data_IF_406520641102
#
_entry.id   IF_406520641102
#
_cell.length_a   1.000
_cell.length_b   1.000
_cell.length_c   1.000
_cell.angle_alpha   90.00
_cell.angle_beta   90.00
_cell.angle_gamma   90.00
#
_symmetry.space_group_name_H-M   'P 1'
#
loop_
_entity.id
_entity.type
_entity.pdbx_description
1 polymer ?
#
# COMPACT_ATOMS: atom_id res chain seq x y z
N UNK A 1 -25.96 -3.85 70.25
CA UNK A 1 -26.70 -3.13 68.99
C UNK A 1 -26.34 -2.16 67.65
N UNK A 2 -25.05 -1.63 68.04
CA UNK A 2 -24.37 -0.58 67.21
C UNK A 2 -23.58 -1.53 65.82
N UNK A 3 -23.51 -2.58 66.27
CA UNK A 3 -22.95 -3.72 64.81
C UNK A 3 -23.64 -3.85 63.86
N UNK A 4 -25.36 -4.24 64.08
CA UNK A 4 -26.56 -4.02 63.03
C UNK A 4 -26.83 -3.15 62.00
N UNK A 5 -26.45 -2.12 62.67
CA UNK A 5 -26.81 -0.62 62.13
C UNK A 5 -26.22 -0.49 60.93
N UNK A 6 -24.75 -0.40 61.23
CA UNK A 6 -23.57 -0.21 59.83
C UNK A 6 -24.25 -1.43 58.92
N UNK A 7 -24.04 -2.88 59.37
CA UNK A 7 -24.87 -3.92 58.16
C UNK A 7 -25.76 -3.54 57.15
N UNK A 8 -26.93 -2.87 57.60
CA UNK A 8 -27.80 -2.28 57.08
C UNK A 8 -27.95 -0.94 56.35
N UNK A 9 -27.19 -0.30 56.91
CA UNK A 9 -26.48 1.34 55.91
C UNK A 9 -26.04 0.81 54.99
N UNK A 10 -24.96 -0.09 55.15
CA UNK A 10 -24.31 -0.39 53.57
C UNK A 10 -25.02 -1.67 52.48
N UNK A 11 -25.94 -2.52 53.28
CA UNK A 11 -26.78 -2.75 52.60
C UNK A 11 -27.87 -1.49 51.63
N UNK A 12 -28.31 -1.13 52.03
CA UNK A 12 -29.19 0.04 51.50
C UNK A 12 -28.46 0.99 50.56
N UNK A 13 -26.98 0.94 50.63
CA UNK A 13 -26.25 1.98 49.84
C UNK A 13 -25.95 0.80 48.96
N UNK A 14 -25.58 -0.21 48.62
CA UNK A 14 -25.75 -1.15 47.37
C UNK A 14 -26.71 -1.37 46.73
N UNK A 15 -27.81 -1.22 47.27
CA UNK A 15 -29.42 -1.50 46.53
C UNK A 15 -29.69 0.15 45.74
N UNK A 16 -29.30 1.19 46.06
CA UNK A 16 -29.12 1.93 45.43
C UNK A 16 -28.73 2.91 44.15
N UNK A 17 -27.31 1.98 43.55
CA UNK A 17 -26.76 2.07 42.87
C UNK A 17 -26.81 1.72 41.18
N UNK A 18 -28.30 0.89 41.24
CA UNK A 18 -28.41 0.47 40.08
C UNK A 18 -29.95 0.83 38.97
N UNK A 19 -30.37 2.26 39.56
CA UNK A 19 -30.85 3.00 38.53
C UNK A 19 -29.52 3.32 37.12
N UNK A 20 -29.67 2.53 36.73
CA UNK A 20 -28.98 2.34 35.36
C UNK A 20 -30.20 3.32 34.57
N UNK A 21 -29.67 3.92 33.26
CA UNK A 21 -30.49 5.52 32.86
C UNK A 21 -31.21 3.76 31.34
N UNK A 22 -32.24 3.47 32.12
CA UNK A 22 -33.43 3.32 30.99
C UNK A 22 -34.30 4.59 30.63
N UNK A 23 -33.56 5.30 29.94
CA UNK A 23 -34.54 6.44 28.99
C UNK A 23 -33.74 5.61 27.41
N UNK A 24 -34.92 4.52 27.02
CA UNK A 24 -34.64 4.55 25.87
C UNK A 24 -35.42 6.14 25.12
N UNK A 25 -33.96 6.77 24.96
CA UNK A 25 -34.31 8.05 24.03
C UNK A 25 -34.69 6.88 22.87
N UNK A 26 -35.77 7.63 22.33
CA UNK A 26 -35.96 7.05 20.61
C UNK A 26 -34.75 7.58 19.97
N UNK A 27 -34.15 6.49 19.87
CA UNK A 27 -33.02 6.64 18.39
C UNK A 27 -33.48 7.17 17.15
N UNK A 28 -32.81 8.28 17.34
CA UNK A 28 -32.80 8.80 15.84
C UNK A 28 -32.87 8.11 14.60
N UNK A 29 -34.24 7.76 13.62
CA UNK A 29 -33.86 6.81 12.54
C UNK A 29 -33.45 7.26 11.47
N UNK A 30 -32.84 8.87 11.84
CA UNK A 30 -31.46 8.65 11.20
C UNK A 30 -30.25 8.48 11.37
N UNK A 31 -29.77 7.53 10.90
CA UNK A 31 -27.97 6.86 11.72
C UNK A 31 -27.23 8.24 11.57
N UNK A 32 -26.52 8.52 12.74
CA UNK A 32 -25.56 9.77 12.51
C UNK A 32 -24.24 9.01 11.89
N UNK A 33 -24.43 7.90 11.80
CA UNK A 33 -23.13 7.31 11.27
C UNK A 33 -23.44 7.21 10.12
N UNK A 34 -22.31 7.29 8.84
CA UNK A 34 -22.39 7.21 7.34
C UNK A 34 -22.92 6.05 6.55
N UNK A 35 -23.51 6.29 6.10
CA UNK A 35 -24.40 5.27 5.50
C UNK A 35 -23.04 4.09 5.17
N UNK A 36 -23.73 2.93 4.98
CA UNK A 36 -22.23 2.16 4.97
C UNK A 36 -21.54 2.01 3.41
N UNK A 37 -20.14 2.19 3.51
CA UNK A 37 -19.61 2.84 2.74
C UNK A 37 -19.88 1.53 1.11
N UNK A 38 -20.06 0.32 1.73
CA UNK A 38 -20.19 -0.82 1.17
C UNK A 38 -21.81 -0.89 -0.11
N UNK A 39 -23.05 0.41 0.61
CA UNK A 39 -23.83 0.71 0.10
C UNK A 39 -23.52 1.74 -1.47
N UNK A 40 -23.94 0.79 -2.40
CA UNK A 40 -23.54 2.16 -3.30
C UNK A 40 -25.09 2.99 -3.82
N UNK A 41 -24.39 4.42 -3.98
CA UNK A 41 -25.66 5.27 -4.22
C UNK A 41 -25.84 5.13 -5.52
N UNK A 42 -26.64 4.50 -6.08
CA UNK A 42 -27.71 4.72 -7.43
C UNK A 42 -27.50 5.96 -8.79
N UNK A 43 -27.74 7.05 -7.48
CA UNK A 43 -28.11 8.24 -8.09
C UNK A 43 -25.99 9.10 -8.32
N UNK A 44 -25.43 8.26 -7.97
CA UNK A 44 -24.20 8.76 -8.11
C UNK A 44 -23.51 9.01 -9.51
N UNK A 45 -22.90 9.84 -9.97
CA UNK A 45 -22.36 10.26 -10.93
C UNK A 45 -21.57 9.01 -11.13
N UNK A 46 -20.63 8.35 -10.53
CA UNK A 46 -19.49 7.62 -10.65
C UNK A 46 -20.63 5.96 -10.35
N UNK A 47 -21.38 5.50 -10.26
CA UNK A 47 -22.16 4.83 -9.96
C UNK A 47 -21.71 3.42 -10.41
N UNK A 48 -21.97 3.77 -11.78
CA UNK A 48 -21.28 2.42 -12.89
C UNK A 48 -19.94 2.04 -12.66
N UNK A 49 -18.42 2.98 -12.11
CA UNK A 49 -17.74 3.21 -11.68
C UNK A 49 -17.12 2.05 -10.32
N UNK A 50 -17.92 2.72 -9.26
CA UNK A 50 -18.25 1.87 -8.37
C UNK A 50 -18.65 0.66 -7.70
N UNK A 51 -19.71 0.44 -8.62
CA UNK A 51 -20.38 -0.92 -8.86
C UNK A 51 -19.13 -1.78 -9.61
N UNK A 52 -18.48 -1.06 -10.56
CA UNK A 52 -17.63 -2.28 -11.30
C UNK A 52 -16.34 -2.43 -10.04
N UNK A 53 -15.54 -1.72 -9.62
CA UNK A 53 -14.67 -1.46 -8.56
C UNK A 53 -15.20 -2.46 -7.80
N UNK A 54 -16.64 -2.18 -7.19
CA UNK A 54 -16.68 -3.34 -5.93
C UNK A 54 -16.71 -4.57 -6.56
N UNK A 55 -17.58 -5.24 -7.47
CA UNK A 55 -17.10 -6.14 -8.34
C UNK A 55 -15.69 -7.05 -7.87
N UNK A 56 -14.98 -6.36 -9.18
CA UNK A 56 -13.55 -6.82 -9.20
C UNK A 56 -12.71 -6.28 -8.13
N UNK A 57 -12.63 -5.99 -7.06
CA UNK A 57 -12.17 -5.70 -5.87
C UNK A 57 -12.64 -6.21 -4.88
N UNK A 58 -13.50 -5.63 -4.28
CA UNK A 58 -14.26 -6.28 -3.12
C UNK A 58 -14.68 -7.38 -2.92
N UNK A 59 -15.74 -7.63 -3.68
CA UNK A 59 -16.24 -8.58 -4.20
C UNK A 59 -15.21 -10.04 -4.92
N UNK A 60 -14.22 -9.65 -5.39
CA UNK A 60 -13.39 -10.61 -5.50
C UNK A 60 -11.80 -10.98 -4.52
N UNK A 61 -11.75 -10.29 -4.09
CA UNK A 61 -10.41 -10.21 -3.35
C UNK A 61 -10.60 -9.77 -1.81
N UNK A 62 -11.93 -9.09 -1.24
CA UNK A 62 -12.07 -8.53 -0.18
C UNK A 62 -11.10 -7.41 -0.21
N UNK A 63 -10.97 -6.69 -0.75
CA UNK A 63 -9.93 -5.12 -1.04
C UNK A 63 -10.95 -4.29 -1.78
N UNK A 64 -10.00 -3.07 -1.39
CA UNK A 64 -10.69 -1.80 -1.14
C UNK A 64 -9.80 -1.11 -2.26
N UNK A 65 -10.57 -0.72 -3.58
CA UNK A 65 -9.66 0.43 -4.12
C UNK A 65 -10.50 1.68 -4.23
N UNK A 66 -9.69 2.50 -3.14
CA UNK A 66 -10.19 3.72 -2.77
C UNK A 66 -9.41 4.96 -3.73
N UNK A 67 -10.24 5.72 -4.71
CA UNK A 67 -9.88 6.68 -5.55
C UNK A 67 -10.44 7.91 -5.44
N UNK A 68 -11.15 8.21 -4.02
CA UNK A 68 -11.62 9.18 -3.72
C UNK A 68 -10.87 9.61 -2.18
N UNK A 69 -10.26 10.58 -2.46
CA UNK A 69 -9.08 10.87 -1.06
C UNK A 69 -9.91 11.50 -0.26
N UNK A 70 -10.02 10.82 1.14
CA UNK A 70 -10.72 11.15 2.33
C UNK A 70 -9.26 12.03 3.06
N UNK A 71 -9.63 12.81 3.99
CA UNK A 71 -8.86 13.53 4.64
C UNK A 71 -7.98 12.11 6.06
N UNK A 72 -9.08 12.05 6.38
CA UNK A 72 -8.47 10.65 7.25
C UNK A 72 -7.76 9.38 6.73
N UNK A 73 -7.77 9.12 5.60
CA UNK A 73 -6.53 8.35 4.67
C UNK A 73 -5.59 9.00 4.12
N UNK A 74 -4.93 10.11 4.56
CA UNK A 74 -4.11 10.84 4.03
C UNK A 74 -3.10 11.16 5.04
N UNK A 75 -1.15 11.24 5.08
CA UNK A 75 -1.07 11.29 6.25
C UNK A 75 -0.94 13.13 6.02
N UNK A 76 -1.30 13.76 7.31
CA UNK A 76 -1.05 15.22 7.46
C UNK A 76 -0.10 15.65 7.14
N UNK A 77 0.91 15.54 7.21
CA UNK A 77 2.43 15.69 6.77
C UNK A 77 3.10 16.15 4.96
N UNK A 78 1.54 15.61 4.16
CA UNK A 78 1.98 15.81 2.80
C UNK A 78 0.59 16.69 2.10
N UNK A 79 0.82 17.63 1.51
CA UNK A 79 0.24 18.37 0.72
C UNK A 79 -0.18 17.49 -0.70
N UNK A 80 -1.30 16.70 -0.74
CA UNK A 80 -1.86 15.73 -1.94
C UNK A 80 -3.23 16.53 -2.42
N UNK A 81 -2.81 15.87 -4.16
CA UNK A 81 -4.06 16.04 -5.32
C UNK A 81 -4.55 14.59 -5.17
N UNK A 82 -5.97 14.62 -5.24
CA UNK A 82 -6.76 13.49 -5.64
C UNK A 82 -6.39 13.13 -6.97
N UNK A 83 -6.05 12.17 -7.67
CA UNK A 83 -6.57 11.40 -8.57
C UNK A 83 -7.90 11.97 -9.53
N UNK A 84 -7.78 12.08 -10.61
CA UNK A 84 -8.86 12.57 -11.52
C UNK A 84 -9.37 10.60 -11.88
N UNK A 85 -11.21 11.36 -11.98
CA UNK A 85 -11.90 10.02 -11.84
C UNK A 85 -11.20 9.15 -13.28
N UNK A 86 -11.16 9.74 -14.67
CA UNK A 86 -10.64 9.48 -15.80
C UNK A 86 -9.46 8.47 -15.41
N UNK A 87 -8.51 8.88 -14.69
CA UNK A 87 -7.20 8.26 -14.79
C UNK A 87 -6.90 6.90 -13.48
N UNK A 88 -7.95 7.44 -12.26
CA UNK A 88 -8.68 6.32 -11.50
C UNK A 88 -9.28 5.15 -12.29
N UNK A 89 -9.75 5.34 -13.43
CA UNK A 89 -10.68 4.27 -14.26
C UNK A 89 -9.84 3.92 -14.70
N UNK A 90 -9.02 4.31 -15.32
CA UNK A 90 -7.57 3.75 -16.42
C UNK A 90 -6.63 2.80 -15.79
N UNK A 91 -6.60 3.05 -14.25
CA UNK A 91 -5.61 2.74 -13.52
C UNK A 91 -6.38 1.34 -12.92
N UNK A 92 -7.10 1.66 -12.27
CA UNK A 92 -7.76 -0.03 -11.79
C UNK A 92 -8.20 -0.88 -13.00
N UNK A 93 -8.66 -0.31 -14.29
CA UNK A 93 -8.33 -1.31 -15.25
C UNK A 93 -6.59 -1.77 -15.44
N UNK A 94 -6.28 -1.44 -15.67
CA UNK A 94 -4.64 -1.49 -15.72
C UNK A 94 -3.93 -2.54 -14.73
N UNK A 95 -4.79 -2.15 -12.92
CA UNK A 95 -4.07 -2.77 -12.04
C UNK A 95 -4.60 -4.18 -12.33
N UNK A 96 -6.05 -4.23 -12.50
CA UNK A 96 -6.60 -5.44 -12.16
C UNK A 96 -6.52 -6.66 -13.66
N UNK A 97 -6.07 -6.16 -14.41
CA UNK A 97 -6.30 -6.87 -15.66
C UNK A 97 -4.15 -7.55 -15.73
N UNK A 98 -3.46 -6.42 -15.50
CA UNK A 98 -2.06 -6.69 -15.63
C UNK A 98 -1.30 -7.25 -14.13
N UNK A 99 -1.70 -7.03 -13.03
CA UNK A 99 -1.48 -7.38 -12.04
C UNK A 99 -2.27 -8.77 -11.48
N UNK A 100 -3.94 -8.26 -10.93
CA UNK A 100 -4.75 -9.51 -10.05
C UNK A 100 -5.01 -10.34 -10.90
N UNK A 101 -5.11 -10.30 -12.17
CA UNK A 101 -5.40 -11.52 -13.37
C UNK A 101 -4.41 -11.99 -13.80
N UNK A 102 -2.90 -11.55 -13.53
CA UNK A 102 -1.73 -12.98 -13.28
C UNK A 102 -1.46 -13.24 -12.86
N UNK A 103 -1.57 -12.45 -11.43
CA UNK A 103 -1.38 -13.14 -10.19
C UNK A 103 -2.56 -14.62 -10.51
N UNK A 104 -3.81 -14.55 -10.27
CA UNK A 104 -5.02 -15.58 -10.10
C UNK A 104 -4.43 -16.82 -11.58
N UNK A 105 -3.52 -16.23 -12.59
CA UNK A 105 -3.52 -17.38 -13.79
C UNK A 105 -2.23 -18.05 -13.31
N UNK A 106 -1.56 -17.56 -12.66
CA UNK A 106 -0.06 -18.35 -11.98
C UNK A 106 -0.39 -18.97 -10.73
N UNK A 107 -1.17 -18.53 -9.53
CA UNK A 107 -1.37 -19.70 -9.08
C UNK A 107 -2.64 -20.33 -9.07
N UNK A 108 -3.64 -19.96 -10.07
CA UNK A 108 -4.73 -20.69 -10.35
C UNK A 108 -5.79 -20.37 -9.72
N UNK A 109 -5.73 -19.45 -8.77
CA UNK A 109 -7.54 -18.95 -8.38
C UNK A 109 -7.23 -17.70 -7.79
N UNK A 110 -7.76 -16.83 -7.00
CA UNK A 110 -7.88 -15.73 -6.61
C UNK A 110 -7.41 -15.68 -5.04
N UNK A 111 -7.30 -17.01 -4.38
CA UNK A 111 -7.40 -17.14 -3.36
C UNK A 111 -5.98 -16.90 -2.52
N UNK A 112 -5.09 -17.04 -3.22
CA UNK A 112 -3.31 -16.67 -3.12
C UNK A 112 -3.75 -14.90 -2.57
N UNK A 113 -4.37 -14.38 -3.22
CA UNK A 113 -4.05 -12.80 -3.17
C UNK A 113 -5.29 -12.18 -2.00
N UNK A 114 -6.78 -13.28 -1.86
CA UNK A 114 -7.56 -12.48 -1.33
C UNK A 114 -6.45 -13.03 0.26
N UNK A 115 -5.97 -14.14 0.62
CA UNK A 115 -5.04 -14.53 1.69
C UNK A 115 -3.90 -13.47 1.97
N UNK A 116 -3.38 -13.24 1.13
CA UNK A 116 -1.75 -12.46 0.94
C UNK A 116 -1.69 -11.10 0.21
N UNK A 117 -2.65 -10.53 0.26
CA UNK A 117 -3.02 -9.40 -0.96
C UNK A 117 -2.98 -8.16 -0.13
N UNK A 118 -2.44 -7.09 -0.55
CA UNK A 118 -3.27 -6.08 0.02
C UNK A 118 -4.78 -5.91 0.26
N UNK A 119 -4.61 -5.25 1.25
CA UNK A 119 -6.41 -4.82 1.62
C UNK A 119 -7.24 -3.58 1.12
N UNK A 120 -6.10 -2.99 0.84
CA UNK A 120 -6.85 -1.65 0.48
C UNK A 120 -5.63 -1.03 -1.01
N UNK A 121 -5.72 -0.49 -1.56
CA UNK A 121 -5.46 0.42 -2.98
C UNK A 121 -5.82 1.34 -2.97
N UNK A 122 -5.16 2.77 -2.18
CA UNK A 122 -5.26 3.87 -2.65
C UNK A 122 -4.36 4.89 -3.60
N UNK A 123 -5.37 5.60 -4.64
CA UNK A 123 -4.75 6.21 -5.47
C UNK A 123 -4.66 7.94 -5.49
N UNK A 124 -3.62 8.16 -5.50
CA UNK A 124 -3.31 9.93 -5.63
C UNK A 124 -3.01 10.49 -6.65
N UNK A 125 -3.47 11.48 -6.64
CA UNK A 125 -3.39 12.12 -7.65
C UNK A 125 -1.44 12.54 -8.31
N UNK A 126 -1.42 13.00 -6.87
CA UNK A 126 0.27 14.20 -7.28
C UNK A 126 1.07 13.53 -6.55
N UNK A 127 2.54 13.51 -6.95
CA UNK A 127 3.53 12.98 -6.02
C UNK A 127 3.24 13.97 -4.23
N UNK A 128 4.17 12.56 -3.23
CA UNK A 128 4.30 12.79 -1.90
C UNK A 128 5.89 13.70 -2.17
N UNK A 129 5.96 14.72 -1.54
CA UNK A 129 7.61 14.91 -1.21
C UNK A 129 8.09 14.62 0.33
N UNK A 130 8.86 13.91 0.77
CA UNK A 130 9.13 13.91 2.09
C UNK A 130 9.71 15.55 2.35
N UNK A 131 9.45 16.37 3.19
CA UNK A 131 9.70 17.57 3.68
C UNK A 131 10.80 17.84 4.36
N UNK A 132 11.01 16.66 4.74
CA UNK A 132 12.72 16.61 5.26
C UNK A 132 13.61 16.20 4.93
N UNK A 133 13.33 15.79 3.72
CA UNK A 133 14.51 14.78 2.89
C UNK A 133 14.46 15.54 1.43
N UNK A 134 13.50 16.18 1.13
CA UNK A 134 12.96 16.03 -0.60
C UNK A 134 12.78 15.28 -1.35
N UNK A 135 12.74 13.68 -0.84
CA UNK A 135 12.63 12.62 -1.42
C UNK A 135 11.25 12.36 -1.89
N UNK A 136 11.38 12.29 -3.20
CA UNK A 136 9.85 12.01 -3.87
C UNK A 136 9.43 10.29 -3.50
N UNK A 137 8.17 10.58 -2.93
CA UNK A 137 7.73 9.37 -2.44
C UNK A 137 6.51 8.85 -3.77
N UNK A 138 6.80 7.63 -4.45
CA UNK A 138 6.12 6.94 -5.40
C UNK A 138 4.70 5.71 -5.27
N UNK A 139 4.99 5.19 -3.66
CA UNK A 139 4.53 4.33 -3.61
C UNK A 139 4.85 4.37 -2.13
N UNK A 140 4.01 4.01 -1.31
CA UNK A 140 4.40 3.73 0.49
C UNK A 140 2.87 2.28 0.64
N UNK A 141 3.58 1.39 1.63
CA UNK A 141 2.92 0.04 2.08
C UNK A 141 2.76 0.57 3.65
N UNK A 142 1.43 1.11 3.76
CA UNK A 142 1.00 1.11 5.28
C UNK A 142 0.30 -0.27 6.22
N UNK A 143 1.57 -0.19 7.11
CA UNK A 143 0.87 -1.23 7.77
C UNK A 143 1.09 -2.47 7.72
N UNK A 144 1.58 -2.72 6.44
CA UNK A 144 1.17 -4.25 5.50
C UNK A 144 -0.32 -4.80 4.92
N UNK A 145 -0.99 -3.40 4.70
CA UNK A 145 -2.67 -3.69 4.80
C UNK A 145 -2.86 -2.83 3.51
N UNK A 146 -2.14 -1.66 3.39
CA UNK A 146 -2.12 -0.89 2.29
C UNK A 146 -1.51 -0.42 1.31
N UNK A 147 -1.42 -0.19 0.25
CA UNK A 147 -0.28 0.18 -0.97
C UNK A 147 -1.05 1.69 -1.46
N UNK A 148 -0.44 2.42 -1.56
CA UNK A 148 -0.72 4.00 -1.92
C UNK A 148 0.04 3.78 -2.76
N UNK A 149 -0.34 4.13 -4.17
CA UNK A 149 0.03 4.42 -5.28
C UNK A 149 -0.16 6.42 -5.89
N UNK A 150 1.12 6.61 -5.84
CA UNK A 150 1.17 8.30 -6.45
C UNK A 150 0.99 8.65 -7.55
N UNK A 151 1.42 9.84 -8.30
CA UNK A 151 1.42 10.44 -9.60
C UNK A 151 0.48 10.18 -10.75
N UNK A 152 -0.77 9.40 -9.82
CA UNK A 152 -1.81 8.99 -10.62
C UNK A 152 -2.36 9.70 -12.10
N UNK A 153 -1.98 11.19 -11.98
CA UNK A 153 -2.78 12.21 -12.43
C UNK A 153 -1.94 11.96 -13.82
N UNK A 154 -0.65 11.60 -13.70
CA UNK A 154 0.17 11.53 -14.78
C UNK A 154 0.15 10.14 -15.37
N UNK A 155 -0.77 9.79 -15.41
CA UNK A 155 -0.88 8.36 -15.73
C UNK A 155 -1.15 8.34 -17.35
N UNK A 156 -0.24 7.22 -18.26
CA UNK A 156 0.24 6.89 -19.53
C UNK A 156 -0.33 5.74 -19.84
N UNK A 157 -1.15 5.06 -19.87
CA UNK A 157 -1.54 3.66 -20.23
C UNK A 157 -1.11 2.96 -21.50
N UNK A 158 -0.08 4.48 -22.68
CA UNK A 158 0.20 3.58 -23.52
C UNK A 158 1.37 3.67 -23.60
N UNK A 159 2.13 3.91 -22.43
CA UNK A 159 3.80 3.71 -22.11
C UNK A 159 3.99 2.90 -20.73
N UNK A 160 4.65 1.37 -21.41
CA UNK A 160 4.82 0.22 -20.83
C UNK A 160 5.88 0.60 -19.64
N UNK A 161 6.80 1.16 -20.11
CA UNK A 161 8.07 1.45 -19.45
C UNK A 161 7.99 2.54 -18.26
N UNK A 162 6.89 3.24 -18.38
CA UNK A 162 6.27 4.74 -17.43
C UNK A 162 4.83 4.02 -16.55
N UNK A 163 4.42 2.97 -16.85
CA UNK A 163 3.56 2.23 -16.06
C UNK A 163 4.03 1.26 -15.34
N UNK A 164 5.42 0.50 -15.40
CA UNK A 164 6.08 -0.64 -14.80
C UNK A 164 6.81 0.36 -13.78
N UNK A 165 7.70 1.69 -14.76
CA UNK A 165 8.11 2.25 -13.30
C UNK A 165 7.56 3.22 -12.02
N UNK A 166 6.43 3.26 -12.53
CA UNK A 166 5.89 4.06 -11.43
C UNK A 166 4.85 3.40 -10.62
N UNK A 167 4.10 2.42 -11.44
CA UNK A 167 2.97 1.33 -10.87
C UNK A 167 3.53 -0.08 -10.16
N UNK A 168 3.75 -0.59 -11.68
CA UNK A 168 3.89 -2.12 -11.25
C UNK A 168 4.91 -2.36 -10.16
N UNK A 169 6.34 -1.78 -10.80
CA UNK A 169 7.13 -1.80 -9.48
C UNK A 169 7.11 -2.03 -8.09
N UNK A 170 6.51 -0.16 -7.93
CA UNK A 170 5.43 -0.19 -6.52
C UNK A 170 4.48 -1.23 -6.13
N UNK A 171 4.06 -1.54 -6.88
CA UNK A 171 2.97 -2.46 -6.38
C UNK A 171 3.56 -3.66 -6.04
N UNK A 172 4.77 -4.29 -6.56
CA UNK A 172 5.47 -5.88 -6.73
C UNK A 172 6.37 -5.27 -5.57
N UNK A 173 6.94 -4.37 -5.13
CA UNK A 173 7.81 -3.89 -4.11
C UNK A 173 7.02 -3.87 -2.83
N UNK A 174 5.42 -3.36 -2.72
CA UNK A 174 4.89 -3.21 -1.61
C UNK A 174 4.18 -4.55 -1.39
N UNK A 175 3.84 -5.18 -2.06
CA UNK A 175 3.33 -6.67 -2.05
C UNK A 175 4.60 -7.34 -1.95
N UNK A 176 5.71 -7.28 -2.05
CA UNK A 176 6.64 -8.34 -1.16
C UNK A 176 6.98 -7.90 0.48
N UNK A 177 6.30 -6.39 1.11
CA UNK A 177 7.07 -6.60 2.63
C UNK A 177 5.61 -6.88 2.84
N UNK A 178 4.45 -7.07 2.32
CA UNK A 178 2.95 -7.49 2.76
C UNK A 178 3.43 -9.17 2.86
N UNK A 179 3.74 -9.92 1.99
CA UNK A 179 4.19 -10.99 1.85
C UNK A 179 5.03 -11.26 2.91
N UNK A 180 5.66 -10.83 2.97
CA UNK A 180 7.20 -11.04 3.74
C UNK A 180 6.34 -11.24 5.41
N UNK A 181 5.47 -10.38 5.77
CA UNK A 181 5.01 -10.68 7.27
C UNK A 181 4.17 -12.16 7.17
N UNK A 182 4.09 -12.94 6.60
CA UNK A 182 3.50 -13.91 6.33
C UNK A 182 4.48 -14.84 6.00
N UNK A 183 5.25 -14.87 4.93
CA UNK A 183 5.98 -15.67 4.39
C UNK A 183 7.44 -14.83 3.74
N UNK A 184 8.37 -15.37 4.74
CA UNK A 184 9.61 -14.56 5.06
C UNK A 184 10.21 -15.77 3.87
N UNK A 185 11.35 -14.43 3.37
CA UNK A 185 12.45 -15.45 2.66
C UNK A 185 13.73 -15.82 3.64
N UNK A 186 14.52 -16.30 3.23
CA UNK A 186 15.44 -17.17 3.86
C UNK A 186 16.37 -16.16 3.90
N UNK A 187 16.77 -16.48 5.90
CA UNK A 187 17.79 -15.74 6.48
C UNK A 187 19.46 -15.34 5.77
N UNK A 188 19.45 -16.07 4.52
CA UNK A 188 21.06 -16.58 4.21
C UNK A 188 20.46 -15.02 3.39
N UNK A 189 19.82 -14.72 3.29
CA UNK A 189 19.69 -13.44 1.94
C UNK A 189 20.12 -12.54 2.81
N UNK A 190 19.88 -12.25 3.62
CA UNK A 190 20.27 -11.33 5.14
C UNK A 190 22.27 -10.84 5.14
N UNK A 191 22.73 -12.35 4.74
CA UNK A 191 23.89 -12.35 5.04
C UNK A 191 24.60 -11.89 3.19
N UNK A 192 24.14 -11.92 2.26
CA UNK A 192 24.85 -11.84 0.79
C UNK A 192 25.31 -10.45 1.08
N UNK A 193 24.72 -9.33 1.32
CA UNK A 193 25.00 -8.11 1.19
C UNK A 193 25.38 -7.66 2.82
N UNK A 194 25.29 -8.28 3.55
CA UNK A 194 25.25 -7.72 5.43
C UNK A 194 26.43 -6.23 5.06
N UNK A 195 27.63 -6.69 4.86
CA UNK A 195 28.77 -5.26 4.89
C UNK A 195 28.38 -3.93 4.41
N UNK A 196 27.67 -4.14 3.11
CA UNK A 196 27.25 -3.05 1.83
C UNK A 196 26.10 -2.54 2.17
N UNK A 197 25.29 -2.69 3.12
CA UNK A 197 24.11 -1.68 3.62
C UNK A 197 24.01 -0.41 4.41
N UNK A 198 23.59 0.43 3.86
CA UNK A 198 23.56 2.24 4.14
C UNK A 198 22.37 2.63 4.51
N UNK A 199 21.88 1.88 5.97
CA UNK A 199 20.84 2.69 6.11
C UNK A 199 19.84 4.14 5.96
N UNK A 200 21.12 4.74 6.34
CA UNK A 200 21.45 6.58 6.46
C UNK A 200 21.55 7.08 5.46
N UNK A 201 22.68 6.93 4.36
CA UNK A 201 23.03 7.45 3.58
C UNK A 201 23.12 6.82 2.00
N UNK A 202 21.92 6.17 2.09
CA UNK A 202 21.53 5.26 0.52
C UNK A 202 21.24 5.95 -0.51
N UNK A 203 20.85 7.18 0.02
CA UNK A 203 20.09 8.03 -1.33
C UNK A 203 21.48 8.93 -1.70
N UNK A 204 22.59 8.92 -0.93
CA UNK A 204 24.01 8.97 -1.68
C UNK A 204 24.73 8.86 -2.77
N UNK A 205 24.32 7.33 -2.68
CA UNK A 205 24.45 6.42 -3.43
C UNK A 205 24.21 6.71 -5.00
N UNK A 206 25.00 6.59 -6.01
CA UNK A 206 25.05 6.13 -7.43
C UNK A 206 24.79 5.07 -7.85
N UNK A 207 23.85 4.92 -9.02
CA UNK A 207 23.09 3.69 -8.90
C UNK A 207 24.46 2.45 -10.05
N UNK A 208 25.35 3.15 -10.55
CA UNK A 208 26.19 2.12 -11.27
C UNK A 208 26.88 1.41 -10.23
N UNK A 209 27.86 2.24 -9.27
CA UNK A 209 28.51 1.59 -8.35
C UNK A 209 28.07 0.75 -7.37
N UNK A 210 26.64 1.27 -6.99
CA UNK A 210 25.72 0.42 -6.13
C UNK A 210 25.30 -0.95 -6.65
N UNK A 211 24.86 -1.09 -8.37
CA UNK A 211 24.47 -2.30 -8.99
C UNK A 211 25.94 -3.38 -8.87
N UNK A 212 26.76 -3.01 -8.99
CA UNK A 212 28.45 -3.00 -8.80
C UNK A 212 28.77 -3.74 -7.41
N UNK A 213 28.03 -3.65 -6.30
CA UNK A 213 28.00 -4.47 -4.97
C UNK A 213 26.66 -5.17 -5.10
N UNK A 214 25.73 -5.27 -5.69
CA UNK A 214 24.98 -6.37 -5.77
C UNK A 214 23.51 -5.99 -5.79
N UNK A 215 23.17 -4.66 -5.90
CA UNK A 215 21.66 -4.04 -5.21
C UNK A 215 21.42 -3.85 -6.74
N UNK A 216 20.08 -4.02 -6.85
CA UNK A 216 19.11 -2.96 -8.18
C UNK A 216 18.74 -1.71 -7.81
N UNK A 217 18.94 -1.22 -7.17
CA UNK A 217 18.65 0.12 -7.14
C UNK A 217 20.25 0.20 -5.92
N UNK A 218 19.82 1.95 -5.51
CA UNK A 218 20.52 2.59 -4.22
C UNK A 218 19.57 2.47 -3.75
N UNK A 219 18.14 2.66 -3.39
CA UNK A 219 17.00 2.34 -2.27
C UNK A 219 17.71 0.86 -1.67
N UNK A 220 17.70 -0.45 -2.54
CA UNK A 220 18.06 -1.45 -2.26
C UNK A 220 19.13 -1.54 -0.93
N UNK A 221 20.00 -0.90 -0.99
CA UNK A 221 21.15 -0.63 -0.47
C UNK A 221 20.90 -0.25 1.14
N UNK A 222 19.61 0.08 1.48
CA UNK A 222 19.60 0.55 2.79
C UNK A 222 19.20 -0.21 3.93
N UNK A 223 18.85 -1.50 3.23
CA UNK A 223 18.29 -2.67 4.22
C UNK A 223 17.78 -4.17 3.50
N UNK A 224 18.46 -5.28 3.84
CA UNK A 224 17.99 -6.34 3.77
C UNK A 224 16.61 -6.84 3.23
N UNK A 225 15.44 -5.83 3.43
CA UNK A 225 14.10 -6.06 3.49
C UNK A 225 13.92 -5.41 2.44
N UNK A 226 14.74 -4.06 1.92
CA UNK A 226 14.07 -2.91 0.84
C UNK A 226 15.27 -3.87 -0.54
N UNK A 227 16.41 -4.38 -0.32
CA UNK A 227 16.75 -4.85 -1.31
C UNK A 227 15.90 -5.82 -1.87
N UNK A 228 15.74 -6.96 -0.76
CA UNK A 228 14.42 -8.03 -1.43
C UNK A 228 13.38 -7.59 -2.38
N UNK A 229 13.07 -6.34 -1.32
CA UNK A 229 11.31 -5.86 -2.30
C UNK A 229 11.78 -5.27 -3.88
N UNK A 230 13.30 -4.70 -3.79
CA UNK A 230 13.61 -3.95 -4.62
C UNK A 230 14.10 -5.17 -5.79
N UNK A 231 14.67 -6.27 -5.43
CA UNK A 231 15.33 -7.20 -6.05
C UNK A 231 14.09 -7.89 -6.78
N UNK A 232 12.61 -8.55 -5.77
CA UNK A 232 11.64 -8.96 -6.38
C UNK A 232 11.22 -8.17 -7.34
N UNK A 233 10.77 -7.21 -7.53
CA UNK A 233 10.14 -5.95 -8.07
C UNK A 233 10.74 -5.43 -9.46
N UNK A 234 12.10 -5.21 -9.23
CA UNK A 234 12.67 -5.05 -10.73
C UNK A 234 12.95 -6.52 -11.65
N UNK A 235 12.90 -7.60 -10.99
CA UNK A 235 12.68 -8.88 -11.30
C UNK A 235 11.73 -8.82 -12.52
N UNK A 236 10.38 -8.93 -11.49
CA UNK A 236 9.17 -9.12 -12.40
C UNK A 236 8.78 -7.89 -13.69
N UNK A 237 9.39 -6.53 -13.28
CA UNK A 237 8.66 -5.66 -14.07
C UNK A 237 9.76 -5.80 -15.37
N UNK A 238 10.97 -5.98 -15.19
CA UNK A 238 12.34 -5.95 -16.35
C UNK A 238 11.54 -6.91 -17.64
N UNK A 239 12.26 -7.01 -18.47
CA UNK A 239 11.91 -8.17 -19.63
C UNK A 239 13.40 -8.63 -19.41
N UNK A 240 13.46 -10.34 -19.93
CA UNK A 240 14.80 -10.89 -19.44
C UNK A 240 16.01 -10.32 -20.25
N UNK A 241 15.78 -9.63 -21.38
CA UNK A 241 17.18 -8.84 -22.16
C UNK A 241 17.90 -7.44 -21.33
N UNK A 242 16.57 -6.49 -20.99
CA UNK A 242 16.44 -5.56 -19.39
C UNK A 242 17.58 -5.79 -18.33
N UNK A 243 16.86 -7.41 -17.76
CA UNK A 243 17.13 -7.90 -16.46
C UNK A 243 18.92 -8.59 -16.59
N UNK A 244 19.04 -9.01 -17.92
CA UNK A 244 20.46 -9.53 -18.34
C UNK A 244 21.58 -8.43 -18.57
N UNK A 245 20.89 -7.31 -19.01
CA UNK A 245 21.55 -6.53 -19.31
C UNK A 245 22.21 -5.73 -17.82
N UNK A 246 21.50 -5.53 -16.99
CA UNK A 246 21.36 -5.36 -15.68
C UNK A 246 22.79 -5.73 -15.22
N UNK A 247 22.58 -6.92 -15.04
CA UNK A 247 23.47 -8.19 -14.39
C UNK A 247 24.87 -7.93 -15.21
N UNK A 248 25.08 -7.95 -16.50
CA UNK A 248 26.37 -7.86 -17.06
C UNK A 248 26.68 -5.96 -17.20
N UNK A 249 25.95 -5.38 -17.25
CA UNK A 249 26.47 -3.82 -16.30
C UNK A 249 27.17 -3.94 -14.88
N UNK A 250 26.48 -4.32 -14.17
CA UNK A 250 26.84 -4.84 -12.68
C UNK A 250 28.03 -4.81 -12.30
N UNK A 251 28.31 -6.19 -12.99
CA UNK A 251 29.56 -7.21 -12.85
C UNK A 251 30.80 -6.44 -14.08
N UNK A 252 30.67 -5.49 -14.50
CA UNK A 252 31.29 -4.20 -15.37
C UNK A 252 31.78 -3.02 -14.60
N UNK A 253 31.09 -2.80 -13.09
CA UNK A 253 31.17 -1.35 -12.78
C UNK A 253 30.76 -0.23 -13.96
N UNK A 254 29.89 -0.51 -14.10
CA UNK A 254 29.07 0.54 -14.81
C UNK A 254 28.59 1.59 -14.22
N UNK A 255 28.93 3.37 -14.73
CA UNK A 255 28.44 4.28 -13.76
C UNK A 255 27.22 4.91 -14.88
N UNK A 256 26.24 4.99 -14.38
CA UNK A 256 25.00 5.78 -15.30
C UNK A 256 25.53 7.27 -15.36
N UNK A 257 25.66 7.92 -16.17
CA UNK A 257 26.48 9.49 -16.51
C UNK A 257 24.51 9.97 -16.93
N UNK A 258 24.25 10.90 -16.22
CA UNK A 258 23.38 11.18 -15.96
C UNK A 258 23.51 12.83 -16.42
N UNK A 259 23.67 12.68 -18.39
CA UNK A 259 23.54 13.49 -19.01
C UNK A 259 22.24 13.67 -19.82
N UNK A 260 21.68 13.80 -19.72
CA UNK A 260 19.76 14.22 -19.99
C UNK A 260 19.81 14.10 -21.71
N UNK A 261 20.36 12.87 -22.34
CA UNK A 261 20.49 12.71 -23.60
C UNK A 261 20.12 11.40 -23.76
#
# INVERSE_FOLDING_TARGET
>A
MKKYIIGSAICLALAGGFVSCSSDDDLDPVSIFQPDPDVLDPTSPTYKFDKWVKKNYLDEYNMTFTYRMKSLATDPDYNLVPASLDKSMQLAVLTKYLWYNVYDSITGSPDFLRQYGPKMLHIIGSSAVNPSTGTEILGLAEGGLKVSLFVVNNLDPENPKKLNALYFKTMHHEFSHILHQTKTYPKSFDEINAANYEPNTWQERLCGPTCSLGFTSPYASGQAREDFAETCANYIVRTPDEWELTLWLADRGWVEIEDGT
#
